data_IF_534243866547
#
_entry.id   IF_534243866547
#
_cell.length_a   1.000
_cell.length_b   1.000
_cell.length_c   1.000
_cell.angle_alpha   90.00
_cell.angle_beta   90.00
_cell.angle_gamma   90.00
#
_symmetry.space_group_name_H-M   'P 1'
#
loop_
_entity.id
_entity.type
_entity.pdbx_description
1 polymer ?
#
# COMPACT_ATOMS: atom_id res chain seq x y z
N UNK A 1 -6.97 30.90 12.07
CA UNK A 1 -6.54 29.63 11.91
C UNK A 1 -8.06 28.69 11.39
N UNK A 2 -7.31 28.51 9.91
CA UNK A 2 -8.51 28.33 8.97
C UNK A 2 -8.98 26.71 9.26
N UNK A 3 -10.06 26.29 9.08
CA UNK A 3 -10.66 25.09 9.46
C UNK A 3 -10.22 23.61 8.49
N UNK A 4 -9.77 24.39 7.53
CA UNK A 4 -8.82 23.09 7.01
C UNK A 4 -7.41 22.32 7.37
N UNK A 5 -7.02 23.05 8.45
CA UNK A 5 -5.77 22.81 8.81
C UNK A 5 -6.01 21.69 10.30
N UNK A 6 -6.99 21.84 10.79
CA UNK A 6 -7.35 21.22 12.10
C UNK A 6 -8.35 20.05 11.83
N UNK A 7 -8.47 19.62 10.55
CA UNK A 7 -9.19 18.11 9.77
C UNK A 7 -7.61 17.59 9.19
N UNK A 8 -7.12 18.20 8.27
CA UNK A 8 -5.60 17.09 8.19
C UNK A 8 -4.78 16.95 9.45
N UNK A 9 -4.86 17.55 10.85
CA UNK A 9 -4.33 17.03 12.03
C UNK A 9 -5.45 15.90 12.39
N UNK A 10 -6.30 15.78 12.69
CA UNK A 10 -7.45 14.68 12.88
C UNK A 10 -6.87 13.69 12.17
N UNK A 11 -6.73 13.44 10.71
CA UNK A 11 -6.76 12.36 9.98
C UNK A 11 -5.45 11.68 10.24
N UNK A 12 -4.28 12.64 10.39
CA UNK A 12 -2.82 12.19 10.83
C UNK A 12 -2.88 11.30 12.10
N UNK A 13 -4.14 11.92 13.14
CA UNK A 13 -4.59 11.12 14.58
C UNK A 13 -5.13 9.93 14.55
N UNK A 14 -5.63 9.51 13.19
CA UNK A 14 -6.52 8.07 13.08
C UNK A 14 -5.48 6.73 13.31
N UNK A 15 -5.25 6.43 14.53
CA UNK A 15 -4.63 5.07 14.71
C UNK A 15 -5.90 3.97 14.67
N UNK A 16 -5.09 3.53 13.85
CA UNK A 16 -6.26 1.80 13.86
C UNK A 16 -6.31 1.29 15.32
N UNK A 17 -6.97 0.74 16.24
CA UNK A 17 -7.11 0.40 17.19
C UNK A 17 -7.17 -1.23 17.12
N UNK A 18 -7.97 -1.58 16.37
CA UNK A 18 -8.22 -2.96 16.09
C UNK A 18 -8.64 -3.40 14.47
N UNK A 19 -8.25 -4.30 14.33
CA UNK A 19 -8.78 -4.98 12.92
C UNK A 19 -9.66 -6.18 13.17
N UNK A 20 -11.06 -5.59 12.80
CA UNK A 20 -12.24 -6.44 12.42
C UNK A 20 -12.23 -7.17 11.01
N UNK A 21 -12.97 -8.48 10.75
CA UNK A 21 -12.45 -9.09 9.82
C UNK A 21 -13.26 -8.22 8.66
N UNK A 22 -14.38 -7.00 8.03
CA UNK A 22 -14.49 -6.09 7.25
C UNK A 22 -13.30 -5.23 6.93
N UNK A 23 -12.69 -4.65 7.77
CA UNK A 23 -10.94 -3.99 7.60
C UNK A 23 -10.30 -4.72 7.32
N UNK A 24 -10.26 -5.99 7.58
CA UNK A 24 -8.63 -6.60 7.58
C UNK A 24 -9.11 -6.94 5.90
N UNK A 25 -10.38 -7.59 5.47
CA UNK A 25 -10.77 -7.80 3.84
C UNK A 25 -10.41 -6.38 2.95
N UNK A 26 -10.89 -5.11 3.93
CA UNK A 26 -10.45 -4.09 3.18
C UNK A 26 -9.12 -3.70 3.30
N UNK A 27 -7.96 -3.91 3.58
CA UNK A 27 -6.82 -4.18 4.00
C UNK A 27 -6.15 -4.85 2.75
N UNK A 28 -6.69 -6.05 2.95
CA UNK A 28 -6.04 -6.89 1.76
C UNK A 28 -6.33 -6.28 0.10
N UNK A 29 -7.67 -5.91 0.21
CA UNK A 29 -8.16 -5.70 -1.14
C UNK A 29 -6.92 -4.56 -1.59
N UNK A 30 -7.05 -3.40 -0.66
CA UNK A 30 -6.27 -2.04 -0.87
C UNK A 30 -4.77 -2.91 -1.35
N UNK A 31 -4.19 -3.27 -0.62
CA UNK A 31 -2.64 -3.97 -0.73
C UNK A 31 -2.72 -4.39 -1.74
N UNK A 32 -3.84 -5.54 -2.28
CA UNK A 32 -3.52 -5.98 -3.29
C UNK A 32 -3.15 -5.15 -4.71
N UNK A 33 -4.70 -4.11 -4.70
CA UNK A 33 -4.44 -2.60 -5.75
C UNK A 33 -3.06 -2.40 -5.70
N UNK A 34 -2.86 -1.71 -4.67
CA UNK A 34 -1.38 -1.11 -4.68
C UNK A 34 -0.23 -1.66 -4.89
N UNK A 35 0.04 -2.85 -4.81
CA UNK A 35 0.89 -4.12 -5.68
C UNK A 35 0.74 -3.70 -7.11
N UNK A 36 -0.66 -4.06 -7.45
CA UNK A 36 -0.99 -3.87 -9.14
C UNK A 36 -0.42 -2.90 -9.67
N UNK A 37 -0.67 -1.55 -8.80
CA UNK A 37 -0.52 -0.06 -9.16
C UNK A 37 1.21 -0.13 -9.06
N UNK A 38 2.03 -0.75 -8.81
CA UNK A 38 3.45 -0.42 -8.49
C UNK A 38 3.74 -1.42 -8.75
N UNK A 39 3.57 -2.69 -9.84
CA UNK A 39 4.17 -3.60 -10.54
C UNK A 39 5.49 -3.19 -11.08
N UNK A 40 5.54 -2.27 -12.12
CA UNK A 40 6.75 -1.91 -12.64
C UNK A 40 7.70 -1.23 -12.09
N UNK A 41 7.16 -1.11 -10.59
CA UNK A 41 8.75 -0.49 -9.53
C UNK A 41 8.81 -1.76 -9.47
N UNK A 42 8.07 -2.31 -8.67
CA UNK A 42 8.54 -3.79 -8.06
C UNK A 42 9.25 -4.38 -8.90
N UNK A 43 8.81 -4.53 -10.29
CA UNK A 43 10.21 -5.44 -10.86
C UNK A 43 11.34 -4.62 -11.03
N UNK A 44 11.47 -3.62 -10.81
CA UNK A 44 12.82 -3.01 -10.60
C UNK A 44 13.68 -3.68 -9.10
N UNK A 45 12.88 -3.76 -7.83
CA UNK A 45 13.58 -4.13 -6.51
C UNK A 45 14.63 -4.73 -6.26
N UNK A 46 14.45 -6.03 -7.45
CA UNK A 46 15.06 -6.85 -6.78
C UNK A 46 16.17 -7.13 -8.22
N UNK A 47 17.69 -6.85 -7.33
CA UNK A 47 18.87 -6.23 -8.27
C UNK A 47 19.57 -7.59 -8.26
N UNK A 48 19.49 -8.39 -7.89
CA UNK A 48 20.68 -9.51 -7.27
C UNK A 48 20.19 -10.71 -7.26
N UNK A 49 21.32 -12.11 -8.28
CA UNK A 49 22.67 -11.73 -8.81
C UNK A 49 22.05 -11.09 -10.24
N UNK A 50 20.78 -10.86 -10.79
CA UNK A 50 20.54 -10.59 -12.08
C UNK A 50 19.20 -10.16 -11.94
N UNK A 51 19.67 -8.60 -12.72
CA UNK A 51 17.52 -8.28 -12.19
C UNK A 51 17.16 -9.06 -13.68
N UNK A 52 16.03 -9.60 -12.73
CA UNK A 52 15.22 -11.15 -13.44
C UNK A 52 13.68 -10.35 -13.88
N UNK A 53 13.75 -8.67 -13.14
CA UNK A 53 12.17 -7.87 -13.98
C UNK A 53 11.13 -8.59 -13.81
N UNK A 54 10.80 -9.51 -13.16
CA UNK A 54 9.81 -9.70 -13.07
C UNK A 54 9.14 -10.07 -11.41
N UNK A 55 9.70 -9.33 -10.05
CA UNK A 55 9.46 -9.33 -9.35
C UNK A 55 8.15 -8.82 -8.99
N UNK A 56 7.55 -7.70 -9.79
CA UNK A 56 6.23 -6.93 -9.72
C UNK A 56 4.94 -8.19 -10.12
N UNK A 57 5.68 -9.17 -11.54
CA UNK A 57 4.49 -9.82 -12.49
C UNK A 57 4.80 -10.98 -11.29
N UNK A 58 5.57 -11.48 -10.25
CA UNK A 58 5.19 -12.69 -9.77
C UNK A 58 4.10 -12.38 -8.46
N UNK A 59 4.46 -11.06 -7.63
CA UNK A 59 3.25 -10.59 -7.13
C UNK A 59 1.77 -10.35 -7.47
N UNK A 60 1.69 -9.65 -8.53
CA UNK A 60 0.52 -9.02 -9.34
C UNK A 60 -0.29 -10.20 -10.10
N UNK A 61 0.24 -11.32 -9.72
CA UNK A 61 -0.04 -12.20 -11.24
C UNK A 61 -1.17 -13.29 -10.56
#
# INVERSE_FOLDING_TARGET
MTHKESTKEAVLSLKIKYLDGIRLKRSVIAGCNFVMNKKEYLNNINVFPVPDGDTGTNMAS
#
